data_IF_067361862862
#
_entry.id   IF_067361862862
#
_cell.length_a   1.000
_cell.length_b   1.000
_cell.length_c   1.000
_cell.angle_alpha   90.00
_cell.angle_beta   90.00
_cell.angle_gamma   90.00
#
_symmetry.space_group_name_H-M   'P 1'
#
loop_
_entity.id
_entity.type
_entity.pdbx_description
1 polymer ?
#
# COMPACT_ATOMS: atom_id res chain seq x y z
N UNK A 1 -14.92 67.07 26.17
CA UNK A 1 -14.51 65.46 26.35
C UNK A 1 -15.06 64.62 25.99
N UNK A 2 -16.26 64.84 26.97
CA UNK A 2 -17.17 63.46 27.06
C UNK A 2 -18.00 62.97 25.88
N UNK A 3 -18.91 63.80 25.03
CA UNK A 3 -19.52 63.39 24.24
C UNK A 3 -18.80 62.95 23.13
N UNK A 4 -17.86 63.33 22.56
CA UNK A 4 -17.45 62.47 21.71
C UNK A 4 -17.13 60.77 21.94
N UNK A 5 -16.50 60.77 22.87
CA UNK A 5 -16.58 59.08 23.47
C UNK A 5 -17.84 58.84 23.67
N UNK A 6 -19.09 59.14 24.04
CA UNK A 6 -20.68 59.02 24.86
C UNK A 6 -20.85 58.72 22.67
N UNK A 7 -20.74 59.19 22.07
CA UNK A 7 -21.11 59.50 20.16
C UNK A 7 -20.35 57.94 19.37
N UNK A 8 -19.14 57.92 20.05
CA UNK A 8 -18.10 56.66 19.78
C UNK A 8 -18.78 55.45 20.33
N UNK A 9 -18.77 54.88 21.48
CA UNK A 9 -19.39 54.19 22.19
C UNK A 9 -20.77 53.72 21.80
N UNK A 10 -21.59 54.94 21.42
CA UNK A 10 -23.23 54.66 20.33
C UNK A 10 -22.96 53.76 19.18
N UNK A 11 -21.82 54.41 18.20
CA UNK A 11 -21.87 54.21 17.24
C UNK A 11 -21.14 52.70 17.16
N UNK A 12 -19.71 52.26 18.04
CA UNK A 12 -19.56 50.96 18.30
C UNK A 12 -21.03 49.85 18.54
N UNK A 13 -21.60 50.26 19.64
CA UNK A 13 -22.78 49.90 19.86
C UNK A 13 -23.65 49.45 18.93
N UNK A 14 -24.08 50.50 18.41
CA UNK A 14 -24.49 50.03 17.44
C UNK A 14 -24.22 49.47 16.05
N UNK A 15 -22.73 49.12 15.46
CA UNK A 15 -22.38 48.40 15.07
C UNK A 15 -22.28 47.26 15.58
N UNK A 16 -22.16 47.06 16.94
CA UNK A 16 -22.04 45.64 17.48
C UNK A 16 -23.67 44.80 17.88
N UNK A 17 -24.26 45.80 17.85
CA UNK A 17 -26.17 45.44 17.46
C UNK A 17 -26.63 45.37 16.49
N UNK A 18 -25.49 45.83 15.30
CA UNK A 18 -25.96 45.27 13.68
C UNK A 18 -25.07 44.14 13.69
N UNK A 19 -24.31 43.26 14.17
CA UNK A 19 -23.96 42.37 14.24
C UNK A 19 -24.44 41.42 15.15
N UNK A 20 -25.36 42.06 16.30
CA UNK A 20 -25.89 40.75 16.67
C UNK A 20 -27.05 40.67 16.03
N UNK A 21 -27.44 41.76 15.71
CA UNK A 21 -28.78 42.02 14.85
C UNK A 21 -29.08 40.73 13.47
N UNK A 22 -27.68 41.21 12.76
CA UNK A 22 -27.27 39.69 11.90
C UNK A 22 -27.74 38.51 12.31
N UNK A 23 -26.93 38.31 13.47
CA UNK A 23 -27.22 36.79 14.06
C UNK A 23 -28.25 36.20 14.90
N UNK A 24 -29.62 37.53 14.88
CA UNK A 24 -30.86 36.94 15.05
C UNK A 24 -31.32 37.20 14.17
N UNK A 25 -32.52 36.11 13.75
CA UNK A 25 -33.65 36.43 12.55
C UNK A 25 -33.04 36.08 11.42
N UNK A 26 -31.98 35.75 10.56
CA UNK A 26 -32.04 34.86 9.59
C UNK A 26 -33.29 33.52 9.83
N UNK A 27 -34.71 33.70 10.17
CA UNK A 27 -35.44 32.51 9.54
C UNK A 27 -35.28 32.44 8.39
N UNK A 28 -35.20 31.39 8.30
CA UNK A 28 -34.94 30.53 6.57
C UNK A 28 -35.14 29.07 6.76
N UNK A 29 -36.25 28.54 7.10
CA UNK A 29 -36.81 26.92 7.23
C UNK A 29 -36.88 27.06 5.56
N UNK A 30 -35.53 28.34 5.18
CA UNK A 30 -35.57 28.18 3.48
C UNK A 30 -35.10 27.03 3.02
N UNK A 31 -35.88 25.97 2.04
CA UNK A 31 -35.00 24.62 2.03
C UNK A 31 -34.03 24.88 0.91
N UNK A 32 -33.68 26.06 -0.10
CA UNK A 32 -33.10 26.52 -1.14
C UNK A 32 -31.76 27.07 -0.28
N UNK A 33 -31.74 27.67 0.97
CA UNK A 33 -30.25 28.10 1.69
C UNK A 33 -29.47 27.27 1.81
N UNK A 34 -30.55 26.02 2.32
CA UNK A 34 -29.79 24.89 2.91
C UNK A 34 -29.06 23.90 2.15
N UNK A 35 -29.82 24.19 0.82
CA UNK A 35 -29.47 22.88 -0.61
C UNK A 35 -28.40 23.81 -0.63
N UNK A 36 -28.11 25.26 -1.13
CA UNK A 36 -27.08 25.64 -1.85
C UNK A 36 -25.94 25.75 -0.91
N UNK A 37 -26.05 25.57 0.26
CA UNK A 37 -24.75 25.44 1.74
C UNK A 37 -24.72 23.69 1.43
N UNK A 38 -25.40 22.82 1.62
CA UNK A 38 -25.14 21.76 1.36
C UNK A 38 -24.13 21.40 -0.18
N UNK A 39 -24.46 21.57 -1.39
CA UNK A 39 -23.93 21.84 -2.14
C UNK A 39 -22.63 22.31 -2.47
N UNK A 40 -22.33 23.37 -1.37
CA UNK A 40 -21.07 24.35 -1.22
C UNK A 40 -20.19 23.04 -0.41
N UNK A 41 -20.92 22.64 0.32
CA UNK A 41 -20.03 21.77 1.37
C UNK A 41 -19.48 20.46 0.89
N UNK A 42 -20.31 19.93 -0.68
CA UNK A 42 -19.71 18.61 -1.62
C UNK A 42 -18.95 18.95 -2.23
N UNK A 43 -18.60 20.22 -2.54
CA UNK A 43 -17.68 20.78 -3.02
C UNK A 43 -16.11 21.07 -2.48
N UNK A 44 -16.31 21.08 -1.59
CA UNK A 44 -15.40 21.05 0.24
C UNK A 44 -15.18 19.93 0.62
N UNK A 45 -15.85 18.60 -0.04
CA UNK A 45 -15.22 17.17 0.07
C UNK A 45 -15.81 17.08 1.64
N UNK A 46 -16.69 18.02 2.21
CA UNK A 46 -17.50 18.09 3.47
C UNK A 46 -18.71 17.31 3.60
N UNK A 47 -18.50 16.14 3.70
CA UNK A 47 -19.93 15.02 3.52
C UNK A 47 -20.32 14.79 4.76
N UNK A 48 -20.24 14.56 5.92
CA UNK A 48 -20.58 15.12 7.34
C UNK A 48 -21.80 16.07 7.21
N UNK A 49 -20.96 17.25 6.80
CA UNK A 49 -21.79 18.92 6.76
C UNK A 49 -23.13 18.75 5.82
N UNK A 50 -22.29 18.42 5.11
CA UNK A 50 -23.57 18.25 4.01
C UNK A 50 -24.79 17.38 4.04
N UNK A 51 -24.51 16.61 4.42
CA UNK A 51 -25.54 15.72 4.96
C UNK A 51 -26.68 16.02 5.83
N UNK A 52 -25.86 16.80 7.09
CA UNK A 52 -26.74 17.87 7.66
C UNK A 52 -27.61 18.97 7.10
N UNK A 53 -27.16 19.57 5.91
CA UNK A 53 -27.69 20.82 5.36
C UNK A 53 -28.60 19.67 4.38
N UNK A 54 -28.54 18.87 3.85
CA UNK A 54 -29.27 17.97 2.82
C UNK A 54 -30.59 17.79 3.34
N UNK A 55 -30.46 17.17 4.74
CA UNK A 55 -31.50 17.09 5.92
C UNK A 55 -32.40 17.72 6.04
N UNK A 56 -31.76 18.87 6.72
CA UNK A 56 -32.27 20.73 6.54
C UNK A 56 -33.36 20.81 5.23
N UNK A 57 -32.62 20.79 3.99
CA UNK A 57 -33.43 21.04 3.06
C UNK A 57 -34.50 20.21 2.51
N UNK A 58 -34.81 18.72 3.26
CA UNK A 58 -35.86 17.74 3.03
C UNK A 58 -36.40 17.69 1.47
N UNK A 59 -37.43 17.95 0.82
CA UNK A 59 -37.74 17.42 -0.28
C UNK A 59 -37.67 18.49 -1.23
N UNK A 60 -36.49 19.58 -1.19
CA UNK A 60 -36.45 20.35 -2.20
C UNK A 60 -35.50 19.66 -2.81
N UNK A 61 -36.07 19.94 -4.46
CA UNK A 61 -35.58 19.77 -5.57
C UNK A 61 -34.96 17.74 -5.67
N UNK A 62 -33.12 17.55 -5.56
CA UNK A 62 -32.71 16.25 -5.06
C UNK A 62 -32.22 15.83 -3.96
N UNK A 63 -32.34 17.19 -2.71
CA UNK A 63 -31.41 17.13 -1.26
C UNK A 63 -31.80 15.87 -1.09
N UNK A 64 -32.96 14.43 -0.98
CA UNK A 64 -32.73 13.57 -0.35
C UNK A 64 -31.45 12.34 -1.18
N UNK A 65 -31.41 12.64 -2.49
CA UNK A 65 -30.65 11.91 -3.01
C UNK A 65 -29.23 12.22 -2.85
N UNK A 66 -28.69 13.58 -3.04
CA UNK A 66 -27.58 14.09 -2.13
C UNK A 66 -27.36 13.60 -0.96
N UNK A 67 -28.47 13.87 0.18
CA UNK A 67 -28.17 13.34 1.09
C UNK A 67 -27.65 11.50 1.56
N UNK A 68 -28.62 10.93 0.79
CA UNK A 68 -27.69 9.40 0.71
C UNK A 68 -26.94 9.44 0.29
N UNK A 69 -26.20 10.10 -1.17
CA UNK A 69 -25.01 10.41 -1.52
C UNK A 69 -23.90 10.36 -0.53
N UNK A 70 -24.16 11.82 0.28
CA UNK A 70 -23.10 11.72 1.10
C UNK A 70 -22.84 10.48 2.87
N UNK A 71 -24.27 10.29 2.69
CA UNK A 71 -23.91 9.22 3.65
C UNK A 71 -23.67 8.07 2.98
N UNK A 72 -22.95 7.25 1.58
CA UNK A 72 -22.51 6.65 1.34
C UNK A 72 -21.44 6.59 1.37
N UNK A 73 -20.95 7.68 1.35
CA UNK A 73 -19.41 8.40 1.41
C UNK A 73 -18.94 8.10 2.62
N UNK A 74 -19.85 9.09 3.40
CA UNK A 74 -19.36 8.73 4.51
C UNK A 74 -18.80 7.13 5.33
N UNK A 75 -19.90 6.07 4.56
CA UNK A 75 -19.40 4.82 4.93
C UNK A 75 -18.14 4.01 4.16
N UNK A 76 -18.37 4.92 2.89
CA UNK A 76 -16.69 4.35 1.78
C UNK A 76 -15.22 4.91 2.60
N UNK A 77 -15.03 4.75 3.61
CA UNK A 77 -13.63 5.36 4.11
C UNK A 77 -12.25 4.34 4.22
N UNK A 78 -11.57 4.16 3.86
CA UNK A 78 -10.51 3.07 4.55
C UNK A 78 -10.02 2.25 5.27
N UNK A 79 -11.03 2.70 6.45
CA UNK A 79 -10.71 2.37 7.68
C UNK A 79 -12.41 1.07 8.05
N UNK A 80 -12.98 1.86 6.78
CA UNK A 80 -14.51 1.12 7.73
C UNK A 80 -14.63 0.09 7.68
N UNK A 81 -15.43 -0.64 8.48
CA UNK A 81 -15.97 -1.95 8.53
C UNK A 81 -16.01 -2.73 7.69
N UNK A 82 -16.26 -3.94 7.37
CA UNK A 82 -17.26 -4.05 6.03
C UNK A 82 -18.69 -4.55 6.44
N UNK A 83 -19.12 -4.49 7.16
CA UNK A 83 -20.34 -4.11 7.30
C UNK A 83 -21.26 -2.58 6.80
N UNK A 84 -20.01 -1.28 7.24
CA UNK A 84 -20.44 0.31 6.49
C UNK A 84 -19.93 0.04 5.49
N UNK A 85 -19.08 -0.54 4.34
CA UNK A 85 -19.22 -1.11 3.26
C UNK A 85 -20.11 -1.31 2.50
N UNK A 86 -20.51 -2.30 3.07
CA UNK A 86 -21.76 -2.84 2.54
C UNK A 86 -23.00 -2.41 2.58
N UNK A 87 -22.95 -1.38 3.24
CA UNK A 87 -24.11 -0.87 4.09
C UNK A 87 -24.25 0.65 2.61
N UNK A 88 -22.69 0.77 2.45
CA UNK A 88 -22.90 1.77 1.61
C UNK A 88 -22.65 1.13 -0.01
N UNK A 89 -22.83 -0.27 -0.14
CA UNK A 89 -23.24 -0.62 -1.56
C UNK A 89 -24.60 -0.14 -1.71
N UNK A 90 -25.37 -1.06 -0.87
CA UNK A 90 -26.95 -0.51 -1.04
C UNK A 90 -27.52 0.46 -1.11
N UNK A 91 -26.46 1.85 -0.57
CA UNK A 91 -27.22 3.20 -1.00
C UNK A 91 -26.37 3.18 -2.13
N UNK A 92 -25.34 3.61 -2.47
CA UNK A 92 -25.14 3.90 -3.65
C UNK A 92 -26.00 2.88 -4.95
N UNK A 93 -26.40 1.66 -4.67
CA UNK A 93 -27.36 0.77 -5.87
C UNK A 93 -29.09 1.80 -5.77
N UNK A 94 -29.39 2.68 -5.07
CA UNK A 94 -30.19 3.47 -4.73
C UNK A 94 -29.88 4.55 -5.61
N UNK A 95 -28.92 5.11 -6.02
CA UNK A 95 -28.17 6.07 -6.58
C UNK A 95 -27.68 5.53 -8.39
N UNK A 96 -27.29 4.43 -9.05
CA UNK A 96 -26.98 4.50 -10.09
C UNK A 96 -27.29 4.58 -11.01
N UNK A 97 -28.94 4.89 -11.10
CA UNK A 97 -29.49 4.85 -12.51
C UNK A 97 -30.11 6.16 -12.71
N UNK A 98 -29.86 7.46 -11.57
CA UNK A 98 -29.81 8.80 -10.97
C UNK A 98 -28.64 10.07 -11.64
N UNK A 99 -29.02 10.63 -13.00
CA UNK A 99 -28.36 11.29 -13.09
C UNK A 99 -28.11 13.10 -12.73
N UNK A 100 -27.52 13.39 -12.41
CA UNK A 100 -27.41 14.57 -11.66
C UNK A 100 -26.19 15.44 -12.18
N UNK A 101 -26.42 16.89 -13.04
CA UNK A 101 -25.28 17.30 -13.81
C UNK A 101 -24.82 17.89 -12.50
N UNK A 102 -23.90 17.41 -11.70
CA UNK A 102 -22.35 18.03 -10.94
C UNK A 102 -21.34 17.38 -11.35
N UNK A 103 -20.13 17.66 -11.10
CA UNK A 103 -18.98 17.06 -11.21
C UNK A 103 -18.62 16.05 -10.27
N UNK A 104 -18.76 16.55 -9.09
CA UNK A 104 -18.76 15.64 -7.62
C UNK A 104 -19.74 14.44 -7.66
N UNK A 105 -21.20 14.32 -8.30
CA UNK A 105 -21.78 13.55 -8.53
C UNK A 105 -21.94 11.95 -9.19
N UNK A 106 -20.55 11.15 -8.42
CA UNK A 106 -20.10 10.25 -8.98
C UNK A 106 -20.20 8.75 -8.99
N UNK A 107 -21.96 8.17 -8.30
CA UNK A 107 -22.44 7.14 -7.21
C UNK A 107 -21.50 6.09 -8.16
N UNK A 108 -21.24 6.14 -9.46
CA UNK A 108 -20.78 4.75 -9.74
C UNK A 108 -19.12 4.44 -9.67
N UNK A 109 -18.62 5.54 -9.78
CA UNK A 109 -17.16 5.68 -9.35
C UNK A 109 -17.18 5.23 -7.86
N UNK A 110 -17.75 5.92 -6.91
CA UNK A 110 -17.87 5.92 -5.42
C UNK A 110 -18.21 3.96 -5.05
N UNK A 111 -19.49 3.51 -6.34
CA UNK A 111 -19.40 2.47 -5.70
C UNK A 111 -18.58 1.63 -5.83
N UNK A 112 -17.84 1.45 -6.82
CA UNK A 112 -16.95 0.78 -7.31
C UNK A 112 -15.70 1.04 -6.39
N UNK A 113 -15.07 2.00 -5.88
CA UNK A 113 -14.04 2.33 -4.93
C UNK A 113 -14.58 1.49 -3.80
N UNK A 114 -16.26 1.22 -3.32
CA UNK A 114 -16.23 0.62 -2.22
C UNK A 114 -16.30 -0.71 -2.33
N UNK A 115 -16.35 -0.78 -3.47
CA UNK A 115 -15.89 -2.60 -3.64
C UNK A 115 -14.88 -2.96 -3.54
N UNK A 116 -14.01 -1.94 -4.20
CA UNK A 116 -12.50 -2.39 -3.78
C UNK A 116 -12.28 -2.63 -2.47
N UNK A 117 -12.32 -1.38 -1.60
CA UNK A 117 -12.48 -1.69 -0.40
C UNK A 117 -12.31 -2.89 0.37
N UNK A 118 -14.12 -3.15 0.22
CA UNK A 118 -14.79 -4.68 0.57
C UNK A 118 -13.78 -5.45 0.16
N UNK A 119 -13.23 -6.26 -1.60
CA UNK A 119 -12.63 -6.96 -1.96
C UNK A 119 -10.84 -6.69 -0.69
N UNK A 120 -10.49 -5.81 -1.17
CA UNK A 120 -9.59 -5.80 0.00
C UNK A 120 -9.48 -6.21 1.43
N UNK A 121 -10.31 -5.97 1.88
CA UNK A 121 -11.00 -6.72 3.26
C UNK A 121 -11.04 -7.74 3.38
N UNK A 122 -11.53 -8.61 2.68
CA UNK A 122 -11.65 -9.86 2.56
C UNK A 122 -10.39 -11.02 2.05
N UNK A 123 -9.85 -9.98 1.54
CA UNK A 123 -8.52 -10.65 1.40
C UNK A 123 -8.55 -10.94 -0.55
N UNK A 124 -9.55 -10.82 -1.33
CA UNK A 124 -9.36 -10.47 -2.93
C UNK A 124 -8.73 -9.41 -3.11
N UNK A 125 -7.31 -9.62 -3.01
CA UNK A 125 -6.08 -8.56 -3.11
C UNK A 125 -6.21 -8.82 -5.01
N UNK A 126 -6.44 -9.26 -5.67
CA UNK A 126 -6.38 -9.42 -7.74
C UNK A 126 -7.44 -8.34 -7.83
N UNK A 127 -8.62 -8.70 -7.37
CA UNK A 127 -10.26 -8.45 -7.35
C UNK A 127 -9.85 -6.79 -7.29
N UNK A 128 -9.27 -6.44 -5.68
CA UNK A 128 -9.42 -4.95 -5.38
C UNK A 128 -8.38 -4.46 -6.36
N UNK A 129 -6.89 -5.12 -6.71
CA UNK A 129 -5.75 -4.42 -7.65
C UNK A 129 -6.50 -3.94 -9.09
N UNK A 130 -7.32 -4.38 -9.50
CA UNK A 130 -7.80 -4.75 -10.95
C UNK A 130 -8.74 -3.58 -10.51
N UNK A 131 -9.69 -3.28 -9.50
CA UNK A 131 -10.61 -2.12 -9.49
C UNK A 131 -10.10 -1.07 -8.82
N UNK A 132 -9.24 -0.71 -8.39
CA UNK A 132 -7.56 0.30 -7.83
C UNK A 132 -7.39 0.44 -8.86
N UNK A 133 -7.14 -0.25 -9.77
CA UNK A 133 -6.11 0.28 -11.06
C UNK A 133 -7.12 0.40 -12.48
N UNK A 134 -8.36 0.96 -12.44
CA UNK A 134 -9.87 1.10 -13.13
C UNK A 134 -9.92 2.56 -12.70
N UNK A 135 -9.77 2.43 -11.38
CA UNK A 135 -10.12 3.58 -10.85
C UNK A 135 -9.47 4.62 -10.89
N UNK A 136 -8.07 4.62 -10.95
CA UNK A 136 -7.01 5.53 -11.49
C UNK A 136 -6.88 6.37 -10.35
N UNK A 137 -7.19 7.86 -10.42
CA UNK A 137 -6.60 9.06 -9.29
C UNK A 137 -8.06 9.24 -8.70
N UNK A 138 -9.09 8.15 -8.68
CA UNK A 138 -10.07 8.58 -8.11
C UNK A 138 -9.90 8.12 -6.65
N UNK A 139 -9.89 9.02 -5.57
CA UNK A 139 -9.44 8.98 -3.82
C UNK A 139 -8.02 8.69 -3.94
N UNK A 140 -7.55 7.75 -2.79
CA UNK A 140 -6.88 7.13 -2.17
C UNK A 140 -6.72 5.76 -3.53
N UNK A 141 -7.21 5.42 -4.76
CA UNK A 141 -7.15 4.11 -5.23
C UNK A 141 -5.77 4.15 -5.86
N UNK A 142 -4.78 4.52 -6.48
CA UNK A 142 -3.66 4.38 -7.09
C UNK A 142 -2.54 4.33 -5.97
N UNK A 143 -2.50 5.09 -5.05
CA UNK A 143 -2.03 4.50 -3.98
C UNK A 143 -2.27 3.04 -3.51
N UNK A 144 -3.52 3.09 -3.04
CA UNK A 144 -3.76 1.44 -2.52
C UNK A 144 -3.42 0.39 -3.72
N UNK A 145 -3.81 0.48 -5.18
CA UNK A 145 -2.80 -0.60 -5.82
C UNK A 145 -1.25 -0.56 -5.47
N UNK A 146 -0.70 0.37 -5.88
CA UNK A 146 0.48 0.46 -5.57
C UNK A 146 1.03 -0.34 -3.64
N UNK A 147 0.33 -0.05 -2.96
CA UNK A 147 0.30 -0.78 -1.58
C UNK A 147 0.11 -2.39 -1.64
N UNK A 148 -1.16 -2.92 -2.37
CA UNK A 148 -1.12 -4.33 -2.57
C UNK A 148 -0.42 -4.98 -3.91
N UNK A 149 0.35 -4.06 -4.74
CA UNK A 149 0.84 -4.47 -5.50
C UNK A 149 2.71 -4.12 -5.36
N UNK A 150 3.14 -3.89 -3.93
CA UNK A 150 4.24 -3.92 -2.96
C UNK A 150 3.92 -5.14 -2.31
N UNK A 151 2.53 -5.64 -2.00
CA UNK A 151 2.16 -6.63 -1.30
C UNK A 151 2.21 -7.68 -1.79
N UNK A 152 1.36 -7.82 -3.25
CA UNK A 152 1.94 -8.47 -4.47
C UNK A 152 3.28 -9.06 -5.12
N UNK A 153 4.67 -8.02 -5.04
CA UNK A 153 5.00 -8.14 -5.43
C UNK A 153 6.46 -8.33 -4.84
N UNK A 154 6.46 -8.99 -3.80
CA UNK A 154 7.59 -8.80 -2.76
C UNK A 154 8.15 -8.08 -1.82
N UNK A 155 7.25 -6.91 -1.07
CA UNK A 155 7.39 -6.91 0.52
C UNK A 155 6.79 -7.65 0.82
N UNK A 156 7.31 -8.49 1.04
CA UNK A 156 6.79 -10.33 1.25
C UNK A 156 6.19 -10.20 2.57
N UNK A 157 4.86 -10.92 2.55
CA UNK A 157 4.32 -11.24 3.99
C UNK A 157 5.40 -12.28 5.22
N UNK A 158 6.46 -12.25 5.01
CA UNK A 158 7.51 -12.40 6.15
C UNK A 158 7.84 -11.52 6.70
N UNK A 159 7.88 -10.85 8.02
CA UNK A 159 8.69 -10.17 9.10
C UNK A 159 9.89 -10.04 8.01
N UNK A 160 9.96 -8.98 7.84
CA UNK A 160 11.41 -8.39 7.38
C UNK A 160 12.57 -7.72 8.62
N UNK A 161 13.05 -8.79 8.99
CA UNK A 161 13.86 -7.97 10.36
C UNK A 161 14.73 -7.19 9.79
N UNK A 162 14.98 -5.63 10.24
CA UNK A 162 15.78 -4.93 10.00
C UNK A 162 17.63 -5.64 10.85
N UNK A 163 18.19 -5.06 10.00
CA UNK A 163 19.57 -5.62 10.15
C UNK A 163 20.81 -5.15 9.71
N UNK A 164 21.71 -4.64 10.62
CA UNK A 164 23.10 -3.77 10.04
C UNK A 164 24.06 -4.34 9.46
N UNK A 165 24.59 -4.60 8.22
CA UNK A 165 25.37 -5.03 7.88
C UNK A 165 26.68 -4.24 8.42
N UNK A 166 27.93 -4.79 8.59
CA UNK A 166 29.07 -4.29 9.03
C UNK A 166 30.29 -3.93 8.35
N UNK A 167 30.28 -2.95 7.77
CA UNK A 167 31.10 -3.01 6.50
C UNK A 167 32.60 -2.85 6.49
N UNK A 168 33.24 -2.40 7.57
CA UNK A 168 34.46 -2.42 8.24
C UNK A 168 35.06 -3.98 8.00
N UNK A 169 34.21 -4.92 8.46
CA UNK A 169 34.69 -6.43 8.12
C UNK A 169 34.30 -7.51 6.95
N UNK A 170 35.04 -7.29 6.13
CA UNK A 170 35.03 -7.63 4.46
C UNK A 170 33.68 -9.01 4.78
N UNK A 171 32.46 -8.64 4.52
CA UNK A 171 31.47 -9.35 4.82
C UNK A 171 31.22 -9.52 3.22
N UNK A 172 31.53 -10.89 2.29
CA UNK A 172 30.96 -11.76 1.48
C UNK A 172 29.83 -11.77 1.79
N UNK A 173 29.11 -11.09 0.34
CA UNK A 173 27.73 -12.06 0.04
C UNK A 173 27.70 -13.05 -0.93
N UNK A 174 27.60 -14.38 -0.95
CA UNK A 174 27.26 -15.75 -1.17
C UNK A 174 25.97 -15.97 -1.87
N UNK A 175 25.95 -16.63 -2.90
CA UNK A 175 24.64 -16.77 -3.62
C UNK A 175 23.86 -18.35 -2.62
N UNK A 176 24.53 -19.07 -1.90
CA UNK A 176 24.06 -19.89 -0.89
C UNK A 176 24.40 -20.04 0.36
N UNK A 177 24.14 -20.36 1.29
CA UNK A 177 24.47 -20.37 2.85
C UNK A 177 26.20 -20.46 2.96
N UNK A 178 27.09 -20.49 2.63
CA UNK A 178 28.32 -20.96 2.96
C UNK A 178 29.37 -20.15 1.73
N UNK A 179 30.32 -20.17 1.55
CA UNK A 179 31.81 -20.08 0.93
C UNK A 179 31.78 -21.29 -0.37
N UNK A 180 31.78 -22.13 -0.21
CA UNK A 180 30.94 -23.21 -1.11
C UNK A 180 30.31 -22.60 -2.55
N UNK A 181 29.53 -21.93 -2.28
CA UNK A 181 28.61 -20.92 -3.23
C UNK A 181 29.47 -20.19 -3.96
N UNK A 182 28.92 -19.53 -4.75
CA UNK A 182 30.05 -18.40 -5.44
C UNK A 182 29.28 -16.96 -5.19
N UNK A 183 30.15 -16.20 -5.14
CA UNK A 183 30.00 -14.69 -4.55
C UNK A 183 28.65 -14.47 -5.16
N UNK A 184 27.66 -13.34 -4.14
CA UNK A 184 26.91 -12.52 -5.15
C UNK A 184 27.00 -11.71 -5.58
N UNK A 185 26.61 -10.59 -6.44
CA UNK A 185 26.38 -9.80 -7.63
C UNK A 185 26.60 -8.81 -6.56
N UNK A 186 27.47 -7.60 -6.21
CA UNK A 186 27.96 -6.37 -5.68
C UNK A 186 27.45 -5.12 -6.70
N UNK A 187 27.14 -4.07 -6.09
CA UNK A 187 27.19 -2.68 -7.10
C UNK A 187 28.34 -1.59 -6.55
N UNK A 188 29.11 -1.02 -7.48
CA UNK A 188 29.68 0.34 -7.31
C UNK A 188 29.05 0.98 -5.98
N UNK A 189 27.74 1.28 -6.28
CA UNK A 189 26.74 2.12 -5.18
C UNK A 189 26.84 1.41 -3.74
N UNK A 190 26.47 0.27 -3.85
CA UNK A 190 26.81 -0.40 -2.41
C UNK A 190 28.24 -0.60 -1.68
N UNK A 191 29.30 -0.62 -3.06
CA UNK A 191 30.70 -0.64 -2.37
C UNK A 191 31.36 1.00 -2.00
N UNK A 192 30.69 2.19 -2.84
CA UNK A 192 30.50 3.52 -2.12
C UNK A 192 29.85 3.75 -0.91
N UNK A 193 28.96 2.86 -0.66
CA UNK A 193 27.91 3.33 0.70
C UNK A 193 28.99 2.58 1.54
N UNK A 194 29.59 1.26 1.60
CA UNK A 194 30.30 0.63 2.09
C UNK A 194 31.69 1.30 2.65
N UNK A 195 32.10 2.62 2.00
CA UNK A 195 33.49 3.03 2.09
C UNK A 195 33.14 4.20 2.82
N UNK A 196 32.18 4.73 2.58
CA UNK A 196 31.70 6.19 3.38
C UNK A 196 30.70 5.82 4.93
N UNK A 197 30.20 4.79 4.83
CA UNK A 197 29.45 3.99 6.45
C UNK A 197 30.07 3.24 6.78
N UNK A 198 29.95 2.86 8.30
CA UNK A 198 30.56 1.96 8.92
C UNK A 198 29.44 0.86 9.08
N UNK A 199 28.46 1.04 8.37
CA UNK A 199 27.15 0.06 8.02
C UNK A 199 26.28 0.05 7.27
N UNK A 200 25.45 -0.78 6.79
CA UNK A 200 24.51 -0.50 5.67
C UNK A 200 23.68 -1.09 6.27
N UNK A 201 22.14 -0.77 5.87
CA UNK A 201 21.30 -0.96 6.36
C UNK A 201 20.42 -2.52 4.91
N UNK A 202 19.64 -3.64 5.63
CA UNK A 202 20.05 -4.29 5.11
C UNK A 202 18.29 -5.49 5.38
N UNK A 203 17.46 -5.54 4.62
CA UNK A 203 16.09 -6.65 5.16
C UNK A 203 16.87 -7.95 5.11
N UNK A 204 16.66 -8.70 6.80
CA UNK A 204 17.16 -9.73 6.75
C UNK A 204 15.53 -10.61 6.91
N UNK A 205 15.82 -11.96 5.35
CA UNK A 205 14.58 -12.41 5.61
C UNK A 205 14.04 -14.01 6.14
N UNK A 206 15.54 -14.61 6.40
CA UNK A 206 15.70 -16.01 6.73
C UNK A 206 16.85 -16.43 7.61
N UNK A 207 17.28 -17.44 8.60
CA UNK A 207 18.47 -18.37 8.13
C UNK A 207 18.51 -19.47 7.70
N UNK A 208 19.51 -19.88 7.51
CA UNK A 208 20.12 -20.92 7.41
C UNK A 208 21.26 -21.65 8.11
N UNK A 209 21.04 -22.36 9.30
CA UNK A 209 22.58 -22.42 10.13
C UNK A 209 23.28 -21.01 10.85
N UNK A 210 24.63 -20.96 10.24
CA UNK A 210 24.96 -19.83 10.28
C UNK A 210 24.91 -18.36 9.59
N UNK A 211 24.41 -18.31 8.33
CA UNK A 211 24.39 -17.27 7.48
C UNK A 211 22.63 -16.84 7.26
N UNK A 212 22.60 -15.73 7.30
CA UNK A 212 21.15 -14.64 6.86
C UNK A 212 20.79 -14.79 5.83
N UNK A 213 19.73 -14.78 4.58
CA UNK A 213 19.72 -14.62 3.67
C UNK A 213 19.23 -12.59 4.00
N UNK A 214 19.81 -12.38 3.20
CA UNK A 214 19.41 -10.80 3.05
C UNK A 214 18.80 -10.07 1.72
N UNK A 215 18.25 -8.77 1.80
CA UNK A 215 17.79 -8.24 0.22
C UNK A 215 18.15 -7.38 0.63
N UNK A 216 18.55 -6.79 -0.64
CA UNK A 216 19.30 -5.22 -1.00
C UNK A 216 19.00 -5.10 -2.42
N UNK A 217 19.42 -4.17 -3.42
CA UNK A 217 19.29 -3.66 -4.51
C UNK A 217 20.69 -3.40 -5.02
N UNK A 218 20.84 -3.70 -6.63
CA UNK A 218 22.12 -3.72 -7.52
C UNK A 218 21.35 -3.03 -8.53
N UNK A 219 21.82 -1.95 -8.96
CA UNK A 219 21.58 -1.41 -10.43
C UNK A 219 20.16 -1.28 -10.50
N UNK A 220 19.63 -0.52 -9.54
CA UNK A 220 17.69 -0.66 -9.53
C UNK A 220 17.43 -1.80 -9.62
N UNK A 221 17.90 -2.80 -9.62
CA UNK A 221 16.93 -4.20 -9.38
C UNK A 221 16.93 -4.78 -8.08
N UNK A 222 16.24 -6.11 -7.43
CA UNK A 222 16.52 -6.31 -6.25
C UNK A 222 17.14 -7.76 -6.63
N UNK A 223 17.78 -8.18 -5.67
CA UNK A 223 18.71 -8.79 -5.23
C UNK A 223 18.45 -9.91 -3.95
N UNK A 224 18.80 -11.16 -3.54
CA UNK A 224 19.02 -11.60 -2.07
C UNK A 224 19.98 -12.45 -2.48
N UNK A 225 21.04 -12.47 -0.94
CA UNK A 225 21.98 -12.93 -0.86
C UNK A 225 22.42 -13.51 0.43
N UNK A 226 23.28 -14.52 0.79
CA UNK A 226 23.39 -14.83 2.11
C UNK A 226 24.77 -14.41 2.39
N UNK A 227 24.62 -13.94 3.93
CA UNK A 227 25.71 -13.48 4.39
C UNK A 227 26.06 -14.16 6.06
N UNK A 228 27.29 -13.92 6.92
CA UNK A 228 27.69 -14.65 7.71
C UNK A 228 27.19 -13.92 9.01
N UNK A 229 26.26 -15.22 10.16
CA UNK A 229 25.55 -13.68 11.23
C UNK A 229 26.01 -12.82 11.93
N UNK A 230 27.80 -13.02 12.01
CA UNK A 230 28.55 -12.09 12.79
C UNK A 230 29.32 -11.17 12.02
N UNK A 231 28.52 -10.91 10.56
CA UNK A 231 28.88 -10.04 9.76
C UNK A 231 27.46 -8.91 10.27
N UNK A 232 26.43 -9.28 10.76
CA UNK A 232 25.36 -8.52 10.88
C UNK A 232 24.84 -7.77 12.44
N UNK A 233 24.43 -6.62 12.61
CA UNK A 233 24.69 -6.36 13.80
C UNK A 233 23.20 -6.12 14.00
N UNK A 234 22.50 -6.16 14.93
CA UNK A 234 21.37 -5.10 15.81
C UNK A 234 19.86 -6.32 14.94
N UNK A 235 20.24 -7.28 14.88
CA UNK A 235 19.37 -8.17 13.87
C UNK A 235 18.67 -8.47 14.95
N UNK A 236 16.65 -8.16 14.60
CA UNK A 236 15.74 -8.28 15.47
C UNK A 236 15.79 -9.81 15.26
N UNK A 237 15.02 -10.17 16.87
CA UNK A 237 14.62 -11.47 16.86
C UNK A 237 13.10 -12.56 16.20
N UNK A 238 13.58 -13.68 15.92
CA UNK A 238 12.94 -14.08 15.24
C UNK A 238 12.86 -14.53 14.08
N UNK A 239 14.32 -14.08 13.68
CA UNK A 239 14.53 -14.62 11.95
C UNK A 239 13.77 -16.37 11.80
N UNK A 240 13.17 -16.35 10.74
CA UNK A 240 12.81 -18.00 10.53
C UNK A 240 14.10 -18.76 9.76
N UNK A 241 14.04 -20.12 10.28
CA UNK A 241 14.79 -21.28 9.99
C UNK A 241 14.24 -22.06 8.49
N UNK A 242 15.11 -21.67 7.94
CA UNK A 242 14.66 -22.59 6.45
C UNK A 242 15.43 -23.28 6.46
N UNK A 243 15.27 -25.30 5.92
CA UNK A 243 15.44 -26.45 5.66
C UNK A 243 15.11 -26.76 4.75
N UNK A 244 15.50 -27.95 4.51
CA UNK A 244 15.62 -28.69 3.07
C UNK A 244 14.02 -29.72 3.40
N UNK A 245 13.35 -29.36 2.44
CA UNK A 245 11.74 -29.65 2.24
C UNK A 245 11.99 -31.15 1.00
N UNK A 246 12.65 -31.39 0.20
CA UNK A 246 12.48 -32.47 -0.35
C UNK A 246 13.24 -32.16 -2.02
N UNK A 247 13.36 -32.97 -2.72
CA UNK A 247 13.42 -33.07 -4.17
C UNK A 247 12.91 -33.05 -5.11
N UNK A 248 13.13 -32.02 -6.44
CA UNK A 248 12.32 -32.02 -7.42
C UNK A 248 13.18 -32.31 -9.04
N UNK A 249 12.50 -33.03 -9.65
CA UNK A 249 13.04 -33.00 -11.16
C UNK A 249 12.26 -32.37 -11.81
N UNK A 250 13.05 -31.65 -12.63
CA UNK A 250 11.93 -30.92 -13.79
C UNK A 250 12.30 -31.24 -15.59
N UNK A 251 11.02 -30.85 -15.68
CA UNK A 251 10.98 -31.46 -17.46
C UNK A 251 11.36 -30.88 -18.46
N UNK A 252 11.54 -29.32 -18.29
CA UNK A 252 12.08 -28.16 -18.97
C UNK A 252 13.22 -27.25 -18.42
N UNK A 253 13.68 -26.80 -19.14
CA UNK A 253 14.64 -25.46 -18.64
C UNK A 253 14.09 -24.48 -18.33
N UNK A 254 14.16 -24.28 -16.94
CA UNK A 254 13.82 -23.12 -16.16
C UNK A 254 15.13 -22.16 -15.41
N UNK A 255 14.73 -20.64 -15.71
CA UNK A 255 15.82 -20.11 -15.17
C UNK A 255 15.91 -19.47 -13.87
N UNK A 256 16.79 -19.47 -13.22
CA UNK A 256 17.17 -18.97 -11.58
C UNK A 256 17.06 -17.50 -11.20
N UNK A 257 16.37 -17.38 -10.17
CA UNK A 257 16.16 -15.77 -9.98
C UNK A 257 16.89 -15.65 -8.70
N UNK A 258 17.37 -14.35 -8.21
CA UNK A 258 17.81 -13.91 -6.71
C UNK A 258 16.85 -13.64 -5.62
N UNK A 259 15.42 -13.73 -6.60
CA UNK A 259 14.23 -13.78 -5.28
C UNK A 259 13.11 -14.22 -6.19
N UNK A 260 11.38 -14.00 -5.35
CA UNK A 260 10.83 -14.32 -5.62
C UNK A 260 9.98 -13.48 -7.10
N UNK A 261 10.58 -13.44 -8.46
CA UNK A 261 9.80 -12.34 -9.02
C UNK A 261 11.01 -12.20 -10.49
N UNK A 262 10.55 -11.43 -11.28
CA UNK A 262 10.94 -10.76 -13.07
C UNK A 262 11.50 -9.56 -12.37
N UNK A 263 11.56 -8.98 -11.31
CA UNK A 263 12.00 -7.92 -10.76
C UNK A 263 13.53 -7.96 -10.11
N UNK A 264 13.52 -9.18 -10.23
CA UNK A 264 14.76 -9.91 -9.05
C UNK A 264 16.07 -10.09 -10.24
N UNK A 265 17.19 -10.33 -9.81
CA UNK A 265 17.86 -10.45 -10.91
C UNK A 265 18.39 -11.62 -11.04
N UNK A 266 18.66 -11.86 -12.66
CA UNK A 266 19.13 -13.25 -12.87
C UNK A 266 20.03 -14.45 -12.45
N UNK A 267 19.89 -15.14 -11.59
CA UNK A 267 21.35 -15.81 -10.88
C UNK A 267 22.29 -16.85 -12.12
N UNK A 268 20.98 -17.66 -12.78
CA UNK A 268 21.40 -18.59 -13.76
C UNK A 268 20.37 -18.18 -14.88
N UNK A 269 20.60 -18.22 -16.13
CA UNK A 269 19.61 -18.05 -17.32
C UNK A 269 19.23 -19.30 -17.82
N UNK A 270 19.58 -20.36 -17.50
CA UNK A 270 19.15 -21.75 -17.58
C UNK A 270 19.65 -23.08 -16.67
N UNK A 271 18.54 -23.76 -15.91
CA UNK A 271 18.78 -24.77 -15.59
C UNK A 271 18.32 -26.15 -16.01
N UNK A 272 19.55 -26.87 -17.30
CA UNK A 272 19.13 -27.67 -17.88
C UNK A 272 17.91 -28.55 -17.54
N UNK A 273 17.09 -29.08 -18.66
CA UNK A 273 16.01 -30.18 -18.20
C UNK A 273 16.19 -31.35 -18.18
N UNK A 274 15.78 -32.23 -16.76
CA UNK A 274 16.51 -33.11 -16.51
C UNK A 274 16.53 -33.37 -15.39
N UNK A 275 17.03 -31.99 -14.81
CA UNK A 275 17.95 -31.53 -13.42
C UNK A 275 17.39 -32.08 -12.35
N UNK A 276 17.90 -32.23 -11.15
CA UNK A 276 17.23 -32.65 -10.23
C UNK A 276 17.67 -31.72 -8.99
N UNK A 277 16.63 -31.23 -8.39
CA UNK A 277 16.72 -29.97 -7.68
C UNK A 277 16.80 -30.34 -5.83
N UNK A 278 17.34 -29.36 -4.84
CA UNK A 278 16.58 -29.54 -3.59
C UNK A 278 15.97 -28.88 -3.35
N UNK A 279 14.93 -28.64 -3.03
CA UNK A 279 14.00 -27.98 -2.09
C UNK A 279 13.62 -27.24 -0.82
N UNK A 280 13.56 -26.02 -0.85
CA UNK A 280 13.71 -25.51 0.86
C UNK A 280 12.89 -24.20 1.49
N UNK A 281 11.92 -24.01 -0.16
CA UNK A 281 10.69 -22.98 0.66
C UNK A 281 9.53 -23.92 -1.00
N UNK A 282 8.20 -23.74 -0.29
CA UNK A 282 7.47 -24.60 -1.80
C UNK A 282 6.65 -23.16 -2.17
N UNK A 283 6.46 -22.10 -1.59
CA UNK A 283 6.13 -21.29 -2.47
C UNK A 283 6.42 -19.54 -1.80
N UNK A 284 6.88 -18.68 -2.45
CA UNK A 284 6.53 -17.20 -2.49
C UNK A 284 6.50 -16.70 -4.00
N UNK A 285 5.40 -15.78 -3.82
CA UNK A 285 4.48 -15.36 -5.11
C UNK A 285 4.84 -16.39 -6.42
N UNK A 286 4.48 -17.81 -6.80
CA UNK A 286 4.67 -18.41 -7.62
C UNK A 286 6.15 -18.97 -7.86
N UNK A 287 6.80 -19.21 -7.03
CA UNK A 287 8.21 -19.25 -6.94
C UNK A 287 8.89 -20.16 -5.82
N UNK A 288 9.49 -21.34 -6.38
CA UNK A 288 10.08 -21.79 -4.88
C UNK A 288 11.27 -21.87 -4.80
N UNK A 289 12.16 -21.60 -3.30
CA UNK A 289 13.38 -21.27 -3.32
C UNK A 289 13.87 -23.08 -3.64
N UNK A 290 14.92 -23.07 -4.45
CA UNK A 290 15.81 -24.47 -4.96
C UNK A 290 17.00 -24.28 -5.08
N UNK A 291 17.79 -25.54 -4.88
CA UNK A 291 18.98 -25.67 -5.27
C UNK A 291 19.77 -26.47 -5.95
N UNK A 292 20.43 -25.75 -7.42
CA UNK A 292 20.49 -26.38 -8.09
C UNK A 292 22.24 -26.63 -8.29
N UNK A 293 22.67 -28.11 -8.44
CA UNK A 293 24.25 -28.24 -8.43
C UNK A 293 24.21 -28.56 -10.02
N UNK A 294 25.71 -27.42 -10.97
CA UNK A 294 25.72 -27.76 -11.87
C UNK A 294 26.99 -29.54 -12.11
N UNK A 295 27.32 -29.40 -13.66
CA UNK A 295 28.31 -30.52 -13.87
C UNK A 295 29.18 -30.98 -13.26
N UNK A 296 29.76 -29.30 -12.48
CA UNK A 296 31.07 -29.00 -12.19
C UNK A 296 31.02 -28.99 -10.62
N UNK A 297 29.90 -29.47 -10.04
CA UNK A 297 29.68 -29.16 -8.56
C UNK A 297 29.64 -28.09 -7.99
N UNK A 298 29.40 -27.05 -8.61
CA UNK A 298 28.82 -25.59 -8.07
C UNK A 298 27.39 -25.11 -8.05
N UNK A 299 26.79 -25.20 -6.50
CA UNK A 299 25.41 -25.28 -6.16
C UNK A 299 25.24 -23.60 -6.55
N UNK A 300 24.05 -23.60 -6.68
CA UNK A 300 23.23 -22.37 -7.33
C UNK A 300 22.61 -22.19 -6.42
N UNK A 301 21.80 -21.41 -5.49
CA UNK A 301 20.71 -21.27 -4.67
C UNK A 301 20.17 -19.97 -5.05
N UNK A 302 18.62 -20.53 -5.51
CA UNK A 302 17.32 -19.09 -6.24
C UNK A 302 16.07 -19.59 -5.91
N UNK A 303 15.55 -18.76 -6.74
CA UNK A 303 14.12 -18.77 -6.83
C UNK A 303 13.53 -19.11 -8.81
N UNK A 304 12.87 -20.34 -8.42
CA UNK A 304 12.50 -20.95 -10.00
C UNK A 304 11.03 -21.02 -10.02
N UNK A 305 10.62 -20.51 -10.89
CA UNK A 305 8.88 -20.63 -10.89
C UNK A 305 8.43 -21.62 -11.33
N UNK A 306 7.18 -22.31 -10.49
CA UNK A 306 6.55 -23.51 -10.03
C UNK A 306 6.39 -24.23 -11.15
#
# INVERSE_FOLDING_TARGET
MQEWFRNAVIGILLCCMMLSAAVADIGGDDPAFFYDTALKNVELDRYADAEEYFAKAGSYKDAALWKRYCEAIQKTNGDAAIADLQRAQTLFDGLLNVSIENDKWQPAQWKKYGQALLNEKKGFLDSAMKTYQELGNFQDSLDRYWMLNDQRNGTSGRSTYEGWLVTSKYAVIYIGPGSNYPEGETSDAWEKERQNSKKVKVSVLEKTGYWYLIEYSVDGLLTRGYVAQNRLVDVQVGVPETTEKGVLKIGGGKPLYAGPGEEYKVRLNMIPAGSTLRIFDDEEDGYQLVEYEDAKGICYRGWMEK
#
